data_IF_521430487980
#
_entry.id   IF_521430487980
#
_cell.length_a   1.000
_cell.length_b   1.000
_cell.length_c   1.000
_cell.angle_alpha   90.00
_cell.angle_beta   90.00
_cell.angle_gamma   90.00
#
_symmetry.space_group_name_H-M   'P 1'
#
loop_
_entity.id
_entity.type
_entity.pdbx_description
1 polymer ?
#
# COMPACT_ATOMS: atom_id res chain seq x y z
N UNK A 1 4.11 -21.19 -5.30
CA UNK A 1 4.58 -20.24 -4.90
C UNK A 1 3.44 -19.64 -3.79
N UNK A 2 3.83 -19.03 -2.44
CA UNK A 2 2.70 -18.05 -2.13
C UNK A 2 2.00 -17.35 -2.92
N UNK A 3 1.11 -17.09 -2.90
CA UNK A 3 0.01 -15.93 -3.24
C UNK A 3 0.63 -14.70 -3.28
N UNK A 4 0.29 -13.76 -4.07
CA UNK A 4 1.24 -11.99 -4.29
C UNK A 4 -0.14 -11.33 -3.40
N UNK A 5 0.52 -10.54 -2.86
CA UNK A 5 -0.19 -9.75 -1.85
C UNK A 5 0.07 -7.94 -2.57
N UNK A 6 -0.91 -7.56 -2.77
CA UNK A 6 -1.04 -6.37 -3.54
C UNK A 6 -1.01 -5.27 -2.44
N UNK A 7 0.12 -4.53 -1.35
CA UNK A 7 -0.03 -4.28 -0.11
C UNK A 7 -1.15 -2.74 -0.12
N UNK A 8 -1.06 -2.03 -1.72
CA UNK A 8 -1.92 -0.78 -1.48
C UNK A 8 -2.88 -0.71 -2.16
N UNK A 9 -4.17 -0.74 -2.17
CA UNK A 9 -5.40 -0.99 -3.08
C UNK A 9 -5.98 0.19 -3.22
N UNK A 10 -7.08 0.64 -4.39
CA UNK A 10 -8.43 1.01 -4.10
C UNK A 10 -9.42 -0.30 -4.35
N UNK A 11 -8.98 -1.21 -4.87
CA UNK A 11 -9.53 -2.30 -5.65
C UNK A 11 -10.86 -2.82 -4.67
N UNK A 12 -12.08 -2.88 -4.93
CA UNK A 12 -13.20 -3.25 -4.20
C UNK A 12 -13.80 -2.17 -3.46
N UNK A 13 -13.61 -0.91 -3.62
CA UNK A 13 -14.19 0.56 -3.24
C UNK A 13 -14.54 1.51 -4.12
N UNK A 14 -15.55 0.77 -4.96
CA UNK A 14 -16.46 1.39 -5.79
C UNK A 14 -17.60 0.42 -6.05
N UNK A 15 -18.84 0.80 -5.59
CA UNK A 15 -20.44 0.10 -6.46
C UNK A 15 -20.45 0.01 -7.91
N UNK A 16 -20.13 -1.12 -8.52
CA UNK A 16 -20.63 -0.77 -9.96
C UNK A 16 -19.67 -0.44 -10.99
N UNK A 17 -20.11 -0.25 -12.06
CA UNK A 17 -19.15 0.54 -13.16
C UNK A 17 -18.91 1.80 -12.75
N UNK A 18 -18.26 2.43 -12.06
CA UNK A 18 -17.40 3.70 -12.26
C UNK A 18 -18.23 4.46 -11.77
N UNK A 19 -19.14 4.69 -10.77
CA UNK A 19 -19.98 5.63 -10.12
C UNK A 19 -19.68 6.36 -8.76
N UNK A 20 -19.34 5.32 -7.95
CA UNK A 20 -19.54 6.37 -6.74
C UNK A 20 -17.92 5.49 -6.24
N UNK A 21 -17.16 6.39 -5.52
CA UNK A 21 -15.69 5.81 -5.24
C UNK A 21 -15.94 6.06 -3.25
N UNK A 22 -16.46 4.70 -2.42
CA UNK A 22 -16.58 4.68 -1.84
C UNK A 22 -15.09 5.22 -0.23
N UNK A 23 -13.98 5.38 -1.59
CA UNK A 23 -12.46 5.36 -0.77
C UNK A 23 -12.00 6.61 -0.52
N UNK A 24 -12.87 7.59 -1.08
CA UNK A 24 -12.74 9.12 -1.06
C UNK A 24 -13.46 10.07 -0.58
N UNK A 25 -13.67 10.48 1.02
CA UNK A 25 -13.85 11.43 1.81
C UNK A 25 -13.41 12.52 2.12
N UNK A 26 -13.73 13.37 0.93
CA UNK A 26 -13.16 14.76 0.32
C UNK A 26 -13.91 15.45 1.47
N UNK A 27 -14.55 15.84 2.08
CA UNK A 27 -15.36 16.82 3.22
C UNK A 27 -14.59 17.51 4.59
N UNK A 28 -13.10 16.63 4.75
CA UNK A 28 -12.09 16.89 5.18
C UNK A 28 -10.51 16.74 5.47
N UNK A 29 -10.00 16.96 5.13
CA UNK A 29 -8.25 16.63 4.89
C UNK A 29 -8.05 15.62 5.79
N UNK A 30 -8.62 15.68 6.92
CA UNK A 30 -7.99 14.66 8.15
C UNK A 30 -8.82 13.72 8.71
N UNK A 31 -9.36 12.97 8.17
CA UNK A 31 -10.77 11.80 7.89
C UNK A 31 -9.60 10.23 8.90
N UNK A 32 -8.54 10.29 10.21
CA UNK A 32 -8.47 9.15 10.52
C UNK A 32 -9.19 8.05 10.96
N UNK A 33 -10.11 8.45 11.51
CA UNK A 33 -11.96 7.81 12.07
C UNK A 33 -12.04 7.07 10.97
N UNK A 34 -12.14 6.94 10.15
CA UNK A 34 -13.07 6.39 8.83
C UNK A 34 -12.17 4.98 8.93
N UNK A 35 -12.97 3.93 8.42
CA UNK A 35 -12.80 2.89 8.30
C UNK A 35 -13.36 2.34 6.81
N UNK A 36 -11.98 1.65 6.32
CA UNK A 36 -12.31 1.06 4.56
C UNK A 36 -13.03 0.11 5.04
N UNK A 37 -13.17 -1.03 5.53
CA UNK A 37 -13.70 -1.90 5.99
C UNK A 37 -15.67 -1.87 5.14
N UNK A 38 -15.73 -0.66 5.31
CA UNK A 38 -17.59 -0.09 5.45
C UNK A 38 -16.80 -0.07 3.61
N UNK A 39 -16.59 0.55 3.31
CA UNK A 39 -16.54 0.99 1.94
C UNK A 39 -16.11 -0.53 0.71
N UNK A 40 -15.88 -1.77 1.41
CA UNK A 40 -15.22 -2.13 0.95
C UNK A 40 -16.60 -3.61 0.50
N UNK A 41 -16.20 -3.37 -1.03
CA UNK A 41 -17.90 -4.38 -1.90
C UNK A 41 -17.08 -5.66 -1.83
N UNK A 42 -17.48 -6.90 -1.31
CA UNK A 42 -16.79 -8.04 -1.72
C UNK A 42 -17.17 -8.73 -3.01
N UNK A 43 -18.59 -8.26 -3.46
CA UNK A 43 -19.42 -8.45 -5.16
C UNK A 43 -18.60 -7.84 -5.95
N UNK A 44 -17.56 -6.50 -6.02
CA UNK A 44 -17.04 -5.83 -6.86
C UNK A 44 -16.36 -6.94 -7.94
N UNK A 45 -16.08 -6.78 -9.13
CA UNK A 45 -15.23 -7.73 -10.05
C UNK A 45 -13.86 -7.14 -9.92
N UNK A 46 -13.55 -5.98 -9.84
CA UNK A 46 -11.94 -5.89 -9.55
C UNK A 46 -11.30 -6.12 -8.81
N UNK A 47 -11.87 -6.74 -7.78
CA UNK A 47 -11.51 -7.29 -6.66
C UNK A 47 -11.59 -8.75 -6.68
N UNK A 48 -12.61 -9.83 -6.92
CA UNK A 48 -12.88 -10.77 -7.57
C UNK A 48 -12.06 -11.47 -8.34
N UNK A 49 -11.95 -10.49 -9.31
CA UNK A 49 -10.42 -11.32 -10.44
C UNK A 49 -9.02 -10.96 -9.99
N UNK A 50 -9.04 -10.51 -9.12
CA UNK A 50 -7.13 -10.52 -8.43
C UNK A 50 -6.72 -11.92 -8.36
N UNK A 51 -6.99 -13.07 -8.43
CA UNK A 51 -6.54 -14.40 -8.19
C UNK A 51 -6.63 -14.91 -9.69
N UNK A 52 -6.97 -14.59 -10.53
CA UNK A 52 -6.41 -14.39 -11.62
C UNK A 52 -4.98 -14.32 -12.68
N UNK A 53 -4.81 -13.26 -11.59
CA UNK A 53 -3.36 -12.43 -11.85
C UNK A 53 -2.16 -13.13 -10.84
N UNK A 54 -2.58 -14.27 -10.23
CA UNK A 54 -1.76 -14.82 -8.76
C UNK A 54 -1.67 -13.71 -7.56
N UNK A 55 -2.63 -12.67 -7.48
CA UNK A 55 -2.80 -11.81 -6.46
C UNK A 55 -3.84 -12.84 -5.40
N UNK A 56 -3.22 -13.01 -3.98
CA UNK A 56 -4.84 -13.49 -3.07
C UNK A 56 -5.20 -12.84 -2.30
N UNK A 57 -4.43 -11.85 -2.12
CA UNK A 57 -4.63 -10.63 -0.93
C UNK A 57 -4.19 -9.13 -1.07
N UNK A 58 -5.04 -8.45 -0.88
CA UNK A 58 -4.95 -6.96 -1.46
C UNK A 58 -4.99 -6.03 0.19
N UNK A 59 -3.91 -5.17 0.23
CA UNK A 59 -4.37 -3.94 1.05
C UNK A 59 -5.48 -2.96 0.89
N UNK A 60 -6.51 -2.91 0.98
CA UNK A 60 -7.19 -1.64 0.57
C UNK A 60 -7.43 -0.46 0.98
N UNK A 61 -7.63 0.74 0.76
CA UNK A 61 -7.02 1.57 1.22
C UNK A 61 -7.67 3.23 0.80
N UNK A 62 -7.91 4.11 1.74
CA UNK A 62 -8.18 5.54 1.11
C UNK A 62 -7.48 6.07 -0.47
N UNK A 63 -7.72 6.88 -0.85
CA UNK A 63 -6.94 7.40 -2.25
C UNK A 63 -5.58 8.21 -1.48
N UNK A 64 -5.36 9.01 -2.15
CA UNK A 64 -4.63 9.98 -1.79
C UNK A 64 -5.10 11.52 -1.80
N UNK A 65 -6.62 11.81 -1.77
CA UNK A 65 -6.85 12.86 -1.72
C UNK A 65 -6.92 13.34 -0.23
N UNK A 66 -6.80 13.01 0.81
CA UNK A 66 -6.70 13.11 1.94
C UNK A 66 -4.86 13.45 2.63
N UNK A 67 -5.29 14.54 3.95
CA UNK A 67 -3.83 14.02 4.39
C UNK A 67 -3.42 12.78 5.56
N UNK A 68 -4.81 12.40 6.26
CA UNK A 68 -5.35 11.42 6.37
C UNK A 68 -6.51 10.86 5.91
N UNK A 69 -6.63 9.66 5.41
CA UNK A 69 -7.87 9.18 4.55
C UNK A 69 -8.79 8.16 5.65
N UNK A 70 -8.05 7.49 6.12
CA UNK A 70 -8.76 6.63 7.66
C UNK A 70 -7.92 4.65 7.53
N UNK A 71 -8.49 4.26 7.93
CA UNK A 71 -7.25 2.74 8.25
C UNK A 71 -7.70 2.25 6.60
N UNK A 72 -6.35 1.59 6.58
CA UNK A 72 -6.29 0.45 5.74
C UNK A 72 -6.99 -0.83 6.29
N UNK A 73 -7.21 -1.89 5.50
CA UNK A 73 -7.33 -3.33 5.54
C UNK A 73 -6.92 -3.99 4.52
N UNK A 74 -6.77 -5.71 5.06
CA UNK A 74 -6.28 -6.59 4.15
C UNK A 74 -7.52 -7.75 3.62
N UNK A 75 -7.90 -7.82 2.81
CA UNK A 75 -8.65 -8.81 2.38
C UNK A 75 -7.93 -9.95 1.34
N UNK A 76 -9.15 -11.06 1.84
CA UNK A 76 -8.67 -12.15 0.26
C UNK A 76 -9.20 -11.50 -1.03
N UNK A 77 -8.61 -12.61 -2.19
CA UNK A 77 -9.11 -12.10 -3.36
C UNK A 77 -9.79 -13.26 -3.75
N UNK A 78 -10.84 -13.92 -2.68
CA UNK A 78 -11.59 -14.80 -2.75
C UNK A 78 -12.98 -14.57 -1.30
N UNK A 79 -14.12 -15.20 -1.42
CA UNK A 79 -15.08 -14.73 -0.37
C UNK A 79 -16.71 -14.25 -0.90
N UNK A 80 -17.63 -13.80 -0.25
CA UNK A 80 -18.95 -13.82 0.04
C UNK A 80 -18.95 -12.68 0.61
N UNK A 81 -18.67 -12.93 1.87
CA UNK A 81 -18.93 -11.68 2.69
C UNK A 81 -17.58 -10.68 3.19
N UNK A 82 -17.60 -9.50 3.65
CA UNK A 82 -16.58 -8.32 3.39
C UNK A 82 -15.52 -9.25 5.33
N UNK A 83 -16.12 -9.96 6.11
CA UNK A 83 -16.03 -10.24 6.77
C UNK A 83 -15.22 -11.79 6.73
N UNK A 84 -15.92 -12.53 6.18
CA UNK A 84 -15.25 -13.81 5.60
C UNK A 84 -13.68 -13.44 4.51
N UNK A 85 -13.80 -12.33 3.97
CA UNK A 85 -12.54 -12.15 3.17
C UNK A 85 -11.62 -11.04 3.85
N UNK A 86 -12.00 -10.29 5.41
CA UNK A 86 -11.13 -9.92 6.11
C UNK A 86 -10.06 -10.37 6.74
N UNK A 87 -8.92 -10.06 6.57
CA UNK A 87 -7.45 -11.00 6.94
C UNK A 87 -7.20 -9.71 8.00
N UNK A 88 -7.44 -8.14 8.36
CA UNK A 88 -6.92 -7.23 8.88
C UNK A 88 -7.63 -6.19 8.58
N UNK A 89 -8.70 -5.56 9.77
CA UNK A 89 -9.84 -4.41 9.46
C UNK A 89 -8.68 -3.27 9.68
N UNK A 90 -7.65 -2.75 10.36
CA UNK A 90 -7.20 -2.21 10.73
C UNK A 90 -5.51 -2.32 10.57
N UNK A 91 -5.08 -2.36 9.11
CA UNK A 91 -4.28 -2.79 8.83
C UNK A 91 -2.92 -1.81 8.99
N UNK A 92 -3.53 -0.44 8.36
CA UNK A 92 -2.26 0.76 8.91
C UNK A 92 -3.60 1.79 8.59
N UNK A 93 -2.89 3.01 9.29
CA UNK A 93 -3.36 4.32 9.01
C UNK A 93 -2.78 4.86 7.50
N UNK A 94 -3.34 5.17 6.66
CA UNK A 94 -3.09 5.71 4.89
C UNK A 94 -3.51 7.22 5.03
N UNK A 95 -2.29 7.99 4.32
CA UNK A 95 -2.74 9.74 4.55
C UNK A 95 -1.82 9.70 2.92
N UNK A 96 -1.49 11.02 2.66
CA UNK A 96 -0.50 11.47 1.72
C UNK A 96 -0.17 12.36 2.08
N UNK A 97 1.13 13.47 1.59
CA UNK A 97 1.84 14.22 1.76
C UNK A 97 2.00 15.12 0.32
N UNK A 98 1.46 14.07 -0.77
CA UNK A 98 1.99 14.62 -2.45
C UNK A 98 0.95 15.96 -2.70
N UNK A 99 0.95 16.07 -4.20
CA UNK A 99 0.45 16.91 -4.91
C UNK A 99 -1.21 16.58 -5.03
N UNK A 100 -1.34 15.55 -4.52
CA UNK A 100 -2.86 14.93 -4.82
C UNK A 100 -3.95 16.05 -4.03
N UNK A 101 -3.39 16.12 -2.63
CA UNK A 101 -3.95 16.74 -1.86
C UNK A 101 -4.35 17.93 -2.28
N UNK A 102 -2.96 18.94 -2.53
CA UNK A 102 -3.98 19.80 -2.56
C UNK A 102 -4.26 20.19 -3.83
N UNK A 103 -3.89 19.32 -5.11
CA UNK A 103 -5.08 19.38 -6.34
C UNK A 103 -6.06 19.43 -5.42
N UNK A 104 -7.07 18.43 -4.70
CA UNK A 104 -8.29 18.07 -4.23
C UNK A 104 -8.74 18.67 -3.24
N UNK A 105 -8.23 20.15 -2.83
CA UNK A 105 -8.77 21.36 -1.45
C UNK A 105 -8.29 22.58 -2.26
N UNK A 106 -7.42 22.69 -3.32
CA UNK A 106 -6.81 24.08 -3.53
C UNK A 106 -8.17 24.86 -4.55
N UNK A 107 -8.69 24.24 -5.52
CA UNK A 107 -9.40 24.57 -6.64
C UNK A 107 -10.89 24.74 -5.73
N UNK A 108 -10.90 23.96 -4.50
CA UNK A 108 -12.53 24.49 -3.50
C UNK A 108 -11.77 25.33 -2.78
N UNK A 109 -10.91 26.30 -2.93
CA UNK A 109 -10.82 27.23 -2.02
C UNK A 109 -10.20 26.60 -0.57
N UNK A 110 -10.46 25.53 -0.08
CA UNK A 110 -9.92 24.92 1.01
C UNK A 110 -9.31 24.52 1.33
N UNK A 111 -8.01 24.18 3.03
CA UNK A 111 -7.23 24.21 3.83
C UNK A 111 -7.56 22.83 3.56
N UNK A 112 -6.02 21.63 3.08
CA UNK A 112 -4.84 22.29 2.87
C UNK A 112 -4.70 22.94 1.79
N UNK A 113 -4.10 23.74 1.29
CA UNK A 113 -3.92 24.18 -0.41
C UNK A 113 -2.31 24.11 -1.01
N UNK A 114 -1.27 24.05 0.64
CA UNK A 114 -0.16 24.10 -0.03
C UNK A 114 0.84 22.98 1.48
N UNK A 115 1.79 22.50 1.15
CA UNK A 115 2.71 21.37 1.76
C UNK A 115 2.85 21.85 3.00
N UNK A 116 3.00 23.64 3.39
CA UNK A 116 2.93 24.31 4.73
C UNK A 116 1.52 23.70 5.59
N UNK A 117 0.39 23.94 4.50
CA UNK A 117 -1.04 23.60 5.23
C UNK A 117 -1.18 21.76 5.96
N UNK A 118 -0.42 21.04 4.99
CA UNK A 118 -0.23 19.34 5.08
C UNK A 118 0.12 19.93 5.99
N UNK A 119 1.28 20.18 6.50
CA UNK A 119 2.36 19.73 7.55
C UNK A 119 1.85 20.52 8.64
N UNK A 120 1.06 21.49 9.02
CA UNK A 120 0.34 22.25 9.71
C UNK A 120 -0.87 21.14 10.66
N UNK A 121 -1.99 20.81 9.58
CA UNK A 121 -2.73 20.25 10.13
C UNK A 121 -1.97 18.99 10.87
N UNK A 122 -1.06 18.05 10.27
CA UNK A 122 -0.25 17.09 10.74
C UNK A 122 -0.17 17.08 11.85
N UNK A 123 0.67 18.55 12.57
CA UNK A 123 1.55 18.55 13.58
C UNK A 123 0.58 19.25 14.88
N UNK A 124 -0.73 19.97 14.01
CA UNK A 124 -1.97 20.30 15.06
C UNK A 124 -2.64 18.76 15.90
N UNK A 125 -3.04 18.19 14.68
CA UNK A 125 -3.57 16.91 14.94
C UNK A 125 -2.47 16.10 16.27
N UNK A 126 -0.78 16.42 15.82
CA UNK A 126 -0.08 15.25 16.74
C UNK A 126 -0.16 16.13 18.08
N UNK A 127 -0.18 17.07 18.31
CA UNK A 127 -0.24 18.34 18.95
C UNK A 127 -1.41 17.77 20.06
N UNK A 128 -2.70 17.62 19.65
CA UNK A 128 -3.82 17.08 20.20
C UNK A 128 -3.79 15.36 20.74
N UNK A 129 -3.12 15.01 20.11
CA UNK A 129 -2.55 13.67 20.31
C UNK A 129 -2.20 13.15 21.96
N UNK A 130 -1.13 14.40 22.03
CA UNK A 130 -0.49 14.52 23.52
C UNK A 130 -0.82 15.15 24.55
N UNK A 131 -1.93 16.27 23.90
CA UNK A 131 -3.10 16.98 25.02
C UNK A 131 -3.59 16.10 25.91
N UNK A 132 -4.34 16.81 27.67
CA UNK A 132 -4.52 16.35 28.24
C UNK A 132 -5.95 16.92 28.53
N UNK A 133 -6.20 17.32 27.37
CA UNK A 133 -7.69 18.27 27.61
C UNK A 133 -8.52 17.11 27.55
N UNK A 134 -9.68 16.90 28.08
CA UNK A 134 -10.62 15.94 27.77
C UNK A 134 -11.09 15.99 26.67
N UNK A 135 -11.37 17.60 25.93
CA UNK A 135 -12.45 17.01 24.74
C UNK A 135 -11.47 16.94 23.68
N UNK A 136 -9.79 16.51 23.83
CA UNK A 136 -9.02 16.33 22.30
C UNK A 136 -8.82 14.90 23.01
N UNK A 137 -9.33 14.48 24.11
CA UNK A 137 -9.03 12.78 24.40
C UNK A 137 -10.50 12.02 23.86
N UNK A 138 -11.22 12.83 23.97
CA UNK A 138 -12.67 12.46 23.07
C UNK A 138 -13.07 12.18 21.70
N UNK A 139 -12.11 13.37 20.88
CA UNK A 139 -12.08 13.41 19.51
C UNK A 139 -11.43 11.87 18.62
N UNK A 140 -12.97 12.05 18.41
CA UNK A 140 -12.59 10.50 17.35
C UNK A 140 -11.59 10.13 16.38
N UNK A 141 -11.12 11.24 15.80
CA UNK A 141 -9.36 11.85 14.95
C UNK A 141 -8.71 11.55 16.16
N UNK A 142 -8.45 12.07 17.02
CA UNK A 142 -7.25 11.47 17.81
C UNK A 142 -7.53 10.39 18.54
N UNK A 143 -8.37 9.71 18.91
CA UNK A 143 -8.54 8.63 19.24
C UNK A 143 -8.48 7.61 18.19
N UNK A 144 -8.17 7.64 17.00
CA UNK A 144 -7.90 7.01 15.49
C UNK A 144 -6.18 6.77 15.50
N UNK A 145 -5.61 8.22 15.60
CA UNK A 145 -4.37 8.53 15.30
C UNK A 145 -3.56 8.25 16.54
N UNK A 146 -3.79 7.91 17.64
CA UNK A 146 -2.74 7.77 18.92
C UNK A 146 -2.14 6.35 18.72
N UNK A 147 -2.95 5.43 18.18
CA UNK A 147 -2.12 4.09 18.01
C UNK A 147 -0.64 4.32 16.83
N UNK A 148 -1.15 5.15 15.88
CA UNK A 148 0.13 5.35 15.63
C UNK A 148 1.04 5.57 15.54
N UNK A 149 1.16 6.64 16.52
CA UNK A 149 1.94 8.05 17.43
C UNK A 149 2.34 6.46 18.50
N UNK A 150 1.79 5.61 19.14
CA UNK A 150 2.00 4.42 19.73
C UNK A 150 3.35 3.62 19.00
N UNK A 151 3.33 3.90 18.17
CA UNK A 151 4.15 2.02 16.94
C UNK A 151 3.02 1.09 16.91
N UNK A 152 1.85 0.95 17.41
CA UNK A 152 1.05 -0.38 17.09
C UNK A 152 0.39 -0.28 15.81
N UNK A 153 0.29 0.61 15.22
CA UNK A 153 -0.59 1.32 13.80
C UNK A 153 0.12 1.56 13.00
N UNK A 154 0.62 0.94 12.16
CA UNK A 154 1.65 1.68 10.76
C UNK A 154 1.39 2.58 10.11
N UNK A 155 1.71 3.51 9.97
CA UNK A 155 1.42 4.63 8.95
C UNK A 155 1.93 4.84 7.38
N UNK A 156 0.94 4.60 6.51
CA UNK A 156 1.52 4.53 5.40
C UNK A 156 1.10 5.64 4.67
N UNK A 157 2.31 6.42 4.05
CA UNK A 157 2.32 7.92 3.79
C UNK A 157 2.68 8.01 2.36
N UNK A 158 1.88 8.24 1.54
CA UNK A 158 1.97 8.61 0.31
C UNK A 158 2.87 10.11 -0.09
N UNK A 159 4.41 10.08 -0.49
CA UNK A 159 5.19 11.38 -0.76
C UNK A 159 5.75 10.79 -2.55
N UNK A 160 6.00 11.21 -3.28
CA UNK A 160 6.59 11.38 -4.42
C UNK A 160 7.80 12.21 -4.52
N UNK A 161 8.34 12.95 -3.63
CA UNK A 161 9.59 13.70 -3.92
C UNK A 161 10.38 13.25 -2.68
N UNK A 162 11.84 13.59 -2.74
CA UNK A 162 12.82 13.38 -1.34
C UNK A 162 12.35 14.58 -0.34
N UNK A 163 12.24 15.41 -0.96
CA UNK A 163 11.88 16.69 0.19
C UNK A 163 10.77 16.65 0.61
N UNK A 164 9.45 15.55 0.44
CA UNK A 164 8.30 15.33 1.10
C UNK A 164 8.73 13.98 1.86
N UNK A 165 9.53 13.01 1.25
CA UNK A 165 9.85 12.09 2.48
C UNK A 165 10.60 13.04 3.24
N UNK A 166 12.01 13.41 3.38
CA UNK A 166 12.43 14.06 4.53
C UNK A 166 11.90 14.82 5.21
N UNK A 167 10.57 15.57 4.77
CA UNK A 167 9.82 16.54 5.97
C UNK A 167 8.94 15.80 6.75
N UNK A 168 8.25 14.11 6.13
CA UNK A 168 7.76 13.35 6.93
C UNK A 168 8.41 12.97 7.84
N UNK A 169 9.67 12.31 7.12
CA UNK A 169 10.97 11.58 8.19
C UNK A 169 11.66 12.46 9.14
N UNK A 170 11.29 13.87 9.28
CA UNK A 170 11.67 14.61 10.00
C UNK A 170 10.56 14.74 11.31
N UNK A 171 9.40 14.91 10.70
CA UNK A 171 7.87 14.73 11.71
C UNK A 171 7.75 14.10 12.93
N UNK A 172 8.33 12.46 12.03
CA UNK A 172 8.11 11.69 13.38
C UNK A 172 9.48 11.10 13.81
N UNK A 173 10.56 11.68 13.73
CA UNK A 173 11.91 11.40 14.12
C UNK A 173 12.22 11.33 14.85
N UNK A 174 11.47 11.10 16.32
CA UNK A 174 11.71 10.95 17.94
C UNK A 174 10.31 10.40 18.52
N UNK A 175 9.80 9.65 17.38
CA UNK A 175 8.51 9.17 17.60
C UNK A 175 8.48 7.04 17.33
N UNK A 176 8.12 6.48 17.82
CA UNK A 176 7.89 4.90 17.52
C UNK A 176 7.33 4.38 16.63
N UNK A 177 6.78 5.54 15.65
CA UNK A 177 5.88 5.70 14.27
C UNK A 177 6.48 4.11 13.36
N UNK A 178 5.85 3.04 13.22
CA UNK A 178 6.45 2.31 11.79
C UNK A 178 6.06 3.40 10.84
N UNK A 179 6.70 3.87 10.31
CA UNK A 179 6.51 4.56 8.76
C UNK A 179 6.65 3.82 7.84
N UNK A 180 5.47 3.68 6.65
CA UNK A 180 5.97 3.45 5.29
C UNK A 180 5.76 4.29 3.61
N UNK A 181 6.34 5.03 3.08
CA UNK A 181 6.88 5.58 2.53
C UNK A 181 6.39 5.35 1.14
N UNK A 182 5.12 5.71 0.41
CA UNK A 182 4.45 4.84 -0.84
C UNK A 182 4.77 5.97 -1.45
N UNK A 183 4.86 5.41 -3.13
CA UNK A 183 4.87 6.30 -4.50
C UNK A 183 5.74 6.63 -4.71
N UNK A 184 6.81 7.09 -4.10
CA UNK A 184 8.25 7.53 -4.15
C UNK A 184 8.86 7.09 -5.16
N UNK A 185 9.27 8.60 -6.00
CA UNK A 185 10.28 8.59 -7.58
C UNK A 185 11.32 9.06 -7.18
N UNK A 186 11.49 10.19 -6.52
CA UNK A 186 12.94 10.44 -6.09
C UNK A 186 13.22 9.82 -4.83
N UNK A 187 13.61 8.12 -5.21
CA UNK A 187 14.80 7.85 -4.28
C UNK A 187 16.11 8.13 -4.03
N UNK A 188 16.84 8.02 -2.86
CA UNK A 188 18.12 8.33 -2.20
C UNK A 188 18.73 7.59 -1.72
N UNK A 189 19.96 7.43 -1.65
CA UNK A 189 20.51 6.63 -0.22
C UNK A 189 20.82 7.21 0.96
N UNK A 190 19.99 8.35 1.32
CA UNK A 190 19.66 8.61 2.68
C UNK A 190 18.75 8.20 3.10
N UNK A 191 18.18 7.56 2.61
CA UNK A 191 16.86 6.56 3.13
C UNK A 191 17.22 5.20 4.17
N UNK A 192 18.88 5.20 3.66
CA UNK A 192 19.56 3.72 4.00
C UNK A 192 19.38 3.78 5.66
N UNK A 193 19.62 5.10 5.98
CA UNK A 193 19.91 5.06 8.21
C UNK A 193 18.80 5.57 8.39
N UNK A 194 17.20 5.57 7.62
CA UNK A 194 15.94 5.71 8.17
C UNK A 194 15.40 4.75 8.45
N UNK A 195 14.44 4.45 9.20
CA UNK A 195 13.64 3.48 9.90
C UNK A 195 12.40 3.59 9.46
N UNK A 196 12.15 3.14 7.95
CA UNK A 196 10.97 3.14 7.39
C UNK A 196 11.04 1.96 5.94
N UNK A 197 9.54 1.42 5.79
CA UNK A 197 9.07 0.63 4.54
C UNK A 197 9.52 1.63 3.44
N UNK A 198 8.79 1.13 2.43
CA UNK A 198 8.84 1.41 0.95
C UNK A 198 7.72 0.58 0.02
N UNK A 199 6.51 1.30 -0.43
CA UNK A 199 5.78 0.70 -1.26
C UNK A 199 5.76 1.46 -2.46
N UNK A 200 6.42 0.53 -3.92
CA UNK A 200 6.61 1.24 -4.72
C UNK A 200 5.97 0.57 -5.77
N UNK A 201 5.81 1.23 -7.21
CA UNK A 201 5.30 0.73 -8.33
C UNK A 201 5.31 2.10 -9.78
N UNK A 202 4.71 2.24 -10.67
CA UNK A 202 5.32 2.66 -12.06
C UNK A 202 7.01 2.15 -12.68
N UNK A 203 7.21 1.20 -12.22
CA UNK A 203 8.44 0.27 -12.63
C UNK A 203 8.92 0.22 -14.26
N UNK A 204 7.94 -0.27 -14.74
CA UNK A 204 7.64 -0.70 -16.47
C UNK A 204 8.84 -0.53 -17.26
N UNK A 205 8.82 0.91 -17.34
CA UNK A 205 9.83 2.01 -18.28
C UNK A 205 10.87 2.83 -17.98
N UNK A 206 11.17 2.35 -16.49
CA UNK A 206 11.99 3.52 -15.93
C UNK A 206 11.79 5.04 -15.82
N UNK A 207 10.41 4.80 -16.10
CA UNK A 207 9.47 6.26 -15.55
C UNK A 207 8.28 6.23 -14.85
N UNK A 208 7.95 6.85 -13.96
CA UNK A 208 6.57 6.80 -13.46
C UNK A 208 5.60 7.21 -13.80
N UNK A 209 4.38 7.03 -13.83
CA UNK A 209 2.99 7.87 -14.03
C UNK A 209 3.04 9.37 -14.51
N UNK A 210 4.14 10.30 -13.51
CA UNK A 210 4.57 11.55 -14.06
C UNK A 210 5.05 11.75 -14.66
N UNK A 211 6.10 10.98 -15.54
CA UNK A 211 6.97 10.98 -16.51
C UNK A 211 8.43 11.35 -16.03
N UNK A 212 9.10 10.91 -14.66
CA UNK A 212 10.05 11.33 -13.72
C UNK A 212 10.59 10.10 -13.64
N UNK A 213 11.96 10.15 -14.06
CA UNK A 213 13.27 9.05 -14.12
C UNK A 213 13.31 8.69 -12.50
N UNK A 214 13.13 7.37 -12.30
CA UNK A 214 13.00 6.39 -11.31
C UNK A 214 14.64 5.94 -10.66
N UNK A 215 15.02 6.68 -9.48
CA UNK A 215 16.32 6.35 -9.25
C UNK A 215 16.97 5.13 -8.93
N UNK A 216 17.16 4.02 -10.20
CA UNK A 216 16.87 2.27 -9.84
C UNK A 216 18.67 2.35 -9.16
N UNK A 217 19.58 3.23 -9.05
CA UNK A 217 20.65 3.07 -8.29
C UNK A 217 20.56 3.11 -6.72
N UNK A 218 19.91 3.94 -6.73
CA UNK A 218 19.68 4.14 -4.97
C UNK A 218 18.69 3.19 -4.51
N UNK A 219 17.66 3.00 -5.25
CA UNK A 219 16.53 1.76 -5.23
C UNK A 219 17.49 0.39 -4.89
N UNK A 220 18.05 0.21 -5.57
CA UNK A 220 19.36 -1.26 -6.09
C UNK A 220 19.88 -1.39 -4.36
N UNK A 221 20.98 -0.03 -4.06
CA UNK A 221 21.46 0.43 -2.67
C UNK A 221 20.38 -0.07 -1.43
N UNK A 222 19.25 0.47 -1.74
CA UNK A 222 18.54 0.05 -0.82
C UNK A 222 17.48 -1.33 -0.73
N UNK A 223 17.34 -2.15 -1.61
CA UNK A 223 17.15 -3.33 -1.65
C UNK A 223 18.51 -4.35 -0.82
N UNK A 224 19.67 -4.30 -1.19
CA UNK A 224 20.82 -4.67 -0.92
C UNK A 224 21.28 -4.50 0.09
N UNK A 225 20.95 -3.19 1.18
CA UNK A 225 20.95 -3.05 2.31
C UNK A 225 19.83 -3.69 3.50
N UNK A 226 19.21 -4.38 2.49
CA UNK A 226 17.80 -5.27 3.29
C UNK A 226 16.74 -3.92 3.95
N UNK A 227 16.26 -2.90 2.90
CA UNK A 227 15.28 -2.15 3.37
C UNK A 227 14.07 -2.98 2.79
N UNK A 228 12.82 -2.71 3.61
CA UNK A 228 12.33 -3.54 3.54
C UNK A 228 11.09 -2.64 2.30
N UNK A 229 11.09 -3.26 0.95
CA UNK A 229 10.69 -2.89 -0.46
C UNK A 229 9.73 -3.76 -1.26
N UNK A 230 8.37 -3.12 -0.76
CA UNK A 230 7.19 -3.92 -1.31
C UNK A 230 6.44 -3.54 -2.71
N UNK A 231 6.33 -4.11 -3.72
CA UNK A 231 6.00 -3.88 -4.93
C UNK A 231 4.21 -3.55 -4.85
N UNK A 232 3.71 -2.38 -5.41
CA UNK A 232 2.39 -2.45 -5.70
C UNK A 232 2.11 -1.85 -6.78
N UNK A 233 0.87 -2.44 -7.15
CA UNK A 233 0.01 -1.66 -8.92
C UNK A 233 -0.53 -0.67 -8.57
N UNK A 234 -0.75 0.16 -7.03
CA UNK A 234 -1.71 1.51 -6.99
C UNK A 234 -3.24 0.78 -7.66
N UNK A 235 -3.97 0.13 -7.52
CA UNK A 235 -5.00 -0.09 -8.05
C UNK A 235 -6.01 1.06 -7.67
N UNK A 236 -6.81 1.80 -8.80
CA UNK A 236 -7.62 1.62 -8.53
C UNK A 236 -9.16 1.60 -7.99
N UNK A 237 -9.71 1.96 -7.35
CA UNK A 237 -11.35 1.58 -7.11
C UNK A 237 -12.18 1.52 -8.62
N UNK A 238 -12.30 1.84 -9.64
CA UNK A 238 -12.71 1.76 -10.55
C UNK A 238 -11.87 1.46 -12.04
N UNK A 239 -10.33 1.71 -11.68
CA UNK A 239 -9.88 0.78 -12.95
C UNK A 239 -8.65 -0.79 -12.96
N UNK A 240 -8.98 -1.32 -13.87
CA UNK A 240 -7.90 -2.43 -14.24
C UNK A 240 -6.62 -2.09 -13.81
N UNK A 241 -6.20 -3.18 -14.18
CA UNK A 241 -4.34 -2.87 -13.67
C UNK A 241 -3.84 -4.30 -12.80
N UNK A 242 -4.49 -5.27 -13.04
CA UNK A 242 -4.09 -6.17 -11.61
C UNK A 242 -2.64 -6.52 -12.66
N UNK A 243 -2.29 -7.07 -13.83
CA UNK A 243 -1.52 -7.15 -14.66
C UNK A 243 -0.29 -5.94 -14.13
N UNK A 244 -0.42 -4.85 -13.35
CA UNK A 244 0.66 -4.21 -13.68
C UNK A 244 1.56 -4.58 -12.32
N UNK A 245 0.90 -5.27 -11.18
CA UNK A 245 1.73 -5.53 -10.34
C UNK A 245 3.05 -6.36 -10.74
N UNK A 246 2.51 -7.12 -11.70
CA UNK A 246 3.39 -8.54 -12.80
C UNK A 246 4.73 -7.56 -13.36
N UNK A 247 4.28 -6.82 -13.79
CA UNK A 247 5.26 -5.58 -14.90
C UNK A 247 5.45 -4.77 -13.82
N UNK A 248 5.13 -4.51 -12.85
CA UNK A 248 6.59 -3.84 -12.28
C UNK A 248 7.04 -4.53 -11.65
N UNK A 249 7.32 -6.14 -11.36
CA UNK A 249 8.10 -7.49 -11.29
C UNK A 249 9.18 -7.30 -12.03
N UNK A 250 8.91 -6.93 -13.49
CA UNK A 250 9.41 -7.45 -14.28
C UNK A 250 10.55 -6.20 -15.12
N UNK A 251 9.72 -5.22 -14.56
CA UNK A 251 9.95 -4.06 -14.90
C UNK A 251 11.38 -3.89 -13.90
N UNK A 252 11.55 -4.08 -12.80
CA UNK A 252 12.47 -3.91 -12.07
C UNK A 252 13.65 -5.13 -12.34
N UNK A 253 13.09 -6.27 -12.58
CA UNK A 253 14.50 -7.22 -12.99
C UNK A 253 14.87 -7.01 -14.10
N UNK A 254 14.30 -6.28 -14.90
CA UNK A 254 14.54 -5.83 -16.30
C UNK A 254 16.51 -4.77 -15.97
N UNK A 255 15.29 -3.59 -14.87
CA UNK A 255 16.13 -2.44 -14.86
C UNK A 255 17.45 -3.13 -14.38
N UNK A 256 17.62 -4.37 -13.04
CA UNK A 256 18.62 -4.85 -12.29
C UNK A 256 19.77 -5.22 -13.74
N UNK A 257 19.03 -6.21 -14.01
CA UNK A 257 19.80 -6.58 -15.55
C UNK A 257 20.55 -5.33 -15.78
N UNK A 258 20.22 -4.63 -16.52
CA UNK A 258 20.60 -3.46 -17.43
C UNK A 258 21.46 -2.64 -16.31
N UNK A 259 21.84 -2.74 -15.27
CA UNK A 259 22.33 -1.67 -14.42
C UNK A 259 23.46 -2.68 -13.54
N UNK A 260 23.30 -3.50 -13.93
CA UNK A 260 23.92 -4.49 -13.32
C UNK A 260 24.51 -5.27 -11.90
N UNK A 261 22.87 -4.97 -11.23
CA UNK A 261 22.16 -4.98 -10.00
C UNK A 261 22.05 -6.31 -9.67
N UNK A 262 22.50 -6.66 -8.35
CA UNK A 262 22.07 -8.10 -8.10
C UNK A 262 20.99 -8.34 -7.31
N UNK A 263 20.06 -8.89 -8.25
CA UNK A 263 18.86 -8.72 -7.62
C UNK A 263 18.08 -10.05 -8.69
N UNK A 264 17.87 -11.01 -7.05
CA UNK A 264 17.22 -12.51 -7.76
C UNK A 264 15.73 -12.63 -7.65
N UNK A 265 15.02 -13.61 -8.56
CA UNK A 265 13.73 -14.12 -8.41
C UNK A 265 13.47 -14.00 -7.36
N UNK A 266 14.14 -14.69 -6.25
CA UNK A 266 13.82 -14.36 -4.55
C UNK A 266 13.42 -13.87 -4.23
N UNK A 267 14.52 -12.20 -4.17
CA UNK A 267 14.39 -11.26 -3.51
C UNK A 267 12.95 -10.17 -3.99
N UNK A 268 12.80 -10.42 -5.62
CA UNK A 268 11.29 -10.15 -6.05
C UNK A 268 9.88 -10.99 -5.53
N UNK A 269 10.30 -11.68 -5.11
CA UNK A 269 9.17 -12.52 -4.87
C UNK A 269 9.15 -12.38 -3.50
N UNK A 270 9.93 -12.07 -2.65
CA UNK A 270 9.39 -11.73 -1.60
C UNK A 270 9.17 -9.91 -1.19
N UNK A 271 8.80 -8.83 -2.24
CA UNK A 271 8.61 -8.30 -2.50
C UNK A 271 6.89 -7.99 -2.65
N UNK A 272 6.98 -9.20 -3.64
CA UNK A 272 5.16 -9.76 -3.73
C UNK A 272 4.44 -10.46 -2.84
N UNK A 273 5.36 -10.63 -1.84
CA UNK A 273 5.08 -12.11 -0.39
C UNK A 273 4.81 -11.42 1.01
N UNK A 274 5.64 -12.38 1.01
CA UNK A 274 6.43 -11.71 2.75
C UNK A 274 6.72 -10.17 3.14
N UNK A 275 7.07 -9.41 2.27
CA UNK A 275 7.55 -7.74 2.76
C UNK A 275 5.79 -7.68 2.99
N UNK A 276 5.58 -7.23 2.10
CA UNK A 276 3.72 -6.56 1.99
C UNK A 276 3.27 -7.28 3.15
N UNK A 277 3.28 -8.27 3.51
CA UNK A 277 2.94 -8.95 4.77
C UNK A 277 3.27 -8.37 5.80
N UNK A 278 4.65 -8.04 6.16
CA UNK A 278 4.97 -7.66 7.08
C UNK A 278 4.58 -6.10 7.40
N UNK A 279 4.91 -5.25 6.10
CA UNK A 279 4.15 -4.08 6.30
C UNK A 279 2.99 -3.90 6.95
N UNK A 280 2.06 -4.77 6.49
CA UNK A 280 0.71 -4.32 7.07
C UNK A 280 0.38 -5.25 8.25
N UNK A 281 0.98 -5.93 8.79
CA UNK A 281 1.10 -6.75 9.94
C UNK A 281 0.46 -7.71 9.64
N UNK A 282 0.27 -8.14 8.81
CA UNK A 282 -0.52 -9.78 8.94
C UNK A 282 0.57 -11.22 8.34
N UNK A 283 1.94 -11.28 8.80
CA UNK A 283 3.03 -12.25 8.20
C UNK A 283 2.39 -13.63 8.99
N UNK A 284 1.68 -12.89 10.03
CA UNK A 284 1.30 -14.02 10.96
C UNK A 284 0.37 -15.05 10.33
N UNK A 285 -0.20 -14.75 9.40
CA UNK A 285 -1.29 -15.33 8.70
C UNK A 285 -0.80 -15.64 7.33
N UNK A 286 -0.26 -14.56 6.52
CA UNK A 286 -0.15 -14.95 5.11
C UNK A 286 1.22 -14.31 4.30
N UNK A 287 1.58 -14.24 3.48
CA UNK A 287 2.84 -13.91 2.87
C UNK A 287 4.04 -15.04 2.44
N UNK A 288 3.59 -16.31 3.10
CA UNK A 288 4.85 -17.37 2.92
C UNK A 288 3.99 -18.83 3.35
N UNK A 289 4.80 -19.95 2.65
CA UNK A 289 3.67 -21.31 2.70
C UNK A 289 4.85 -21.78 3.76
N UNK A 290 4.60 -21.54 4.79
CA UNK A 290 5.03 -22.02 6.37
C UNK A 290 3.33 -22.64 6.97
N UNK A 291 4.17 -23.45 7.92
CA UNK A 291 2.86 -24.34 8.36
C UNK A 291 2.47 -23.31 9.81
N UNK A 292 0.70 -23.26 9.86
CA UNK A 292 0.13 -22.76 10.85
C UNK A 292 -0.52 -21.26 10.06
N UNK A 293 -0.24 -20.51 8.91
CA UNK A 293 -0.50 -20.39 8.11
C UNK A 293 -1.73 -20.47 7.26
N UNK A 294 -2.69 -19.39 6.60
CA UNK A 294 -3.49 -19.95 5.41
C UNK A 294 -2.99 -19.80 4.68
N UNK A 295 -3.68 -21.12 3.91
CA UNK A 295 -3.00 -21.98 2.52
C UNK A 295 -3.85 -21.23 1.51
N UNK A 296 -2.80 -19.79 1.06
CA UNK A 296 -2.28 -19.19 0.16
C UNK A 296 -2.08 -19.32 -1.11
N UNK A 297 -1.95 -20.36 -1.91
CA UNK A 297 -1.01 -20.64 -3.12
C UNK A 297 -1.06 -20.63 -4.53
N UNK A 298 -0.25 -20.17 -4.94
CA UNK A 298 -0.66 -20.60 -6.62
C UNK A 298 0.57 -21.53 -6.93
N UNK A 299 -0.10 -21.87 -8.13
CA UNK A 299 0.59 -23.28 -9.04
C UNK A 299 0.52 -22.69 -10.30
N UNK A 300 1.94 -22.24 -10.62
CA UNK A 300 1.91 -21.32 -12.35
C UNK A 300 2.08 -22.28 -13.06
N UNK A 301 2.13 -22.24 -14.76
CA UNK A 301 2.53 -22.53 -15.52
C UNK A 301 3.83 -22.56 -16.05
N UNK A 302 4.34 -22.11 -15.10
CA UNK A 302 6.07 -21.89 -16.01
C UNK A 302 6.17 -20.71 -14.55
N UNK A 303 7.67 -20.17 -14.52
CA UNK A 303 7.46 -19.16 -13.71
C UNK A 303 7.39 -17.51 -14.00
N UNK A 304 6.39 -17.08 -12.98
CA UNK A 304 6.28 -15.72 -13.59
C UNK A 304 6.70 -14.72 -13.01
N UNK A 305 8.15 -14.46 -12.97
CA UNK A 305 8.85 -13.95 -13.07
C UNK A 305 10.13 -13.70 -13.81
N UNK A 306 10.35 -14.87 -14.75
CA UNK A 306 10.63 -14.93 -15.62
C UNK A 306 10.03 -14.91 -17.20
N UNK A 307 8.82 -15.15 -17.11
CA UNK A 307 7.96 -15.03 -18.02
C UNK A 307 6.89 -14.26 -17.75
N UNK A 308 6.22 -13.43 -18.65
CA UNK A 308 4.77 -12.98 -18.66
C UNK A 308 3.99 -13.86 -19.56
N UNK A 309 4.53 -14.95 -19.96
CA UNK A 309 3.59 -16.46 -20.38
C UNK A 309 2.97 -16.92 -19.51
N UNK A 310 3.71 -16.84 -18.21
CA UNK A 310 3.27 -18.25 -17.20
C UNK A 310 1.97 -17.36 -16.47
N UNK A 311 1.12 -18.08 -16.61
CA UNK A 311 -0.09 -18.12 -15.89
C UNK A 311 -0.81 -18.85 -14.84
N UNK A 312 -1.56 -18.49 -13.67
CA UNK A 312 -1.90 -19.32 -12.94
C UNK A 312 -2.85 -20.64 -13.21
N UNK A 313 -2.28 -21.57 -12.76
CA UNK A 313 -3.34 -22.86 -13.26
C UNK A 313 -3.95 -23.43 -12.27
N UNK A 314 -2.95 -22.95 -10.64
CA UNK A 314 -4.24 -24.16 -9.59
C UNK A 314 -3.91 -22.24 -8.90
N UNK A 315 -5.15 -22.10 -8.08
CA UNK A 315 -4.85 -20.54 -7.52
C UNK A 315 -6.00 -21.57 -5.99
N UNK A 316 -5.25 -21.53 -4.75
CA UNK A 316 -5.79 -21.67 -3.21
C UNK A 316 -5.41 -20.59 -2.35
N UNK A 317 -7.00 -20.16 -1.92
CA UNK A 317 -7.14 -19.36 -0.92
C UNK A 317 -7.65 -19.89 0.29
N UNK A 318 -7.18 -19.68 0.95
CA UNK A 318 -7.42 -20.11 3.03
C UNK A 318 -7.77 -21.08 2.93
N UNK A 319 -6.69 -22.47 1.60
CA UNK A 319 -7.30 -23.35 1.35
C UNK A 319 -8.29 -24.31 0.70
N UNK A 320 -9.15 -23.21 0.26
CA UNK A 320 -10.05 -23.70 -0.61
C UNK A 320 -9.44 -23.35 -2.50
N UNK A 321 -10.41 -23.87 -3.36
CA UNK A 321 -9.68 -24.20 -4.37
C UNK A 321 -10.61 -23.31 -6.08
N UNK A 322 -9.73 -22.06 -5.84
CA UNK A 322 -10.81 -21.16 -7.02
C UNK A 322 -10.35 -21.07 -7.67
N UNK A 323 -8.94 -21.40 -8.38
CA UNK A 323 -9.04 -21.85 -9.58
C UNK A 323 -8.54 -23.39 -9.83
N UNK A 324 -8.78 -23.95 -10.97
CA UNK A 324 -8.25 -25.24 -11.05
C UNK A 324 -9.27 -26.55 -11.57
N UNK A 325 -8.89 -27.86 -11.28
CA UNK A 325 -9.92 -28.96 -11.73
C UNK A 325 -9.80 -29.20 -9.97
N UNK A 326 -10.74 -30.08 -9.73
CA UNK A 326 -10.57 -30.62 -8.26
C UNK A 326 -10.33 -31.84 -8.58
#
# INVERSE_FOLDING_TARGET
MPGWIDPLSGWGTAAGRGQARDNDETSDPLTPQLDVVYAFDPDSMMYQELWGYGITAAGVAASNNNVLGGSAAVFKAHGRTTEAMCVKANAAMKGSVDEKVKQTYGPRNSAPMTKMGIFSALRELIAKCGSEKEEDQKDPKVQAFKPVLEGKLPLILSCNTKAEADAVLKLFENTPVKLVLANMYQLDESLLDKDCGLILGDLTDGFNKYNAAVNYAALFSLIEAGKPVALSAFGDAVSPGREILMWNAHGLMAQARRLGASLSSEDVLKMLTSVPAQLLGVEDRIGSLTEGKDADIVIWSGNPLETFRALPEIVVISGEIVKGEQ
#
